data_IF_516079714319
#
_entry.id   IF_516079714319
#
_cell.length_a   1.000
_cell.length_b   1.000
_cell.length_c   1.000
_cell.angle_alpha   90.00
_cell.angle_beta   90.00
_cell.angle_gamma   90.00
#
_symmetry.space_group_name_H-M   'P 1'
#
loop_
_entity.id
_entity.type
_entity.pdbx_description
1 polymer ?
#
# COMPACT_ATOMS: atom_id res chain seq x y z
N UNK A 1 6.13 -13.59 18.59
CA UNK A 1 7.46 -14.40 17.49
C UNK A 1 7.24 -15.17 16.48
N UNK A 2 6.22 -15.93 16.79
CA UNK A 2 6.03 -17.26 16.03
C UNK A 2 4.98 -16.58 14.38
N UNK A 3 4.33 -15.41 14.48
CA UNK A 3 3.65 -15.06 13.31
C UNK A 3 4.94 -14.57 12.28
N UNK A 4 5.97 -13.43 13.48
CA UNK A 4 6.60 -12.64 12.49
C UNK A 4 7.20 -13.76 11.64
N UNK A 5 7.60 -14.35 11.97
CA UNK A 5 8.15 -15.62 11.50
C UNK A 5 7.65 -16.60 10.27
N UNK A 6 6.47 -16.70 10.39
CA UNK A 6 5.53 -16.83 9.36
C UNK A 6 5.65 -15.91 8.35
N UNK A 7 4.94 -14.63 8.73
CA UNK A 7 4.67 -13.59 7.52
C UNK A 7 6.13 -13.35 6.54
N UNK A 8 7.19 -13.63 7.27
CA UNK A 8 8.62 -13.16 6.33
C UNK A 8 8.53 -14.44 5.73
N UNK A 9 8.54 -15.65 5.86
CA UNK A 9 8.28 -17.05 4.91
C UNK A 9 7.34 -16.79 3.90
N UNK A 10 6.52 -16.15 4.36
CA UNK A 10 5.00 -15.68 3.14
C UNK A 10 5.84 -14.52 2.04
N UNK A 11 6.50 -13.96 2.69
CA UNK A 11 7.11 -12.88 1.90
C UNK A 11 8.34 -13.27 0.41
N UNK A 12 9.02 -14.35 1.18
CA UNK A 12 9.90 -15.05 0.37
C UNK A 12 9.82 -15.90 -0.66
N UNK A 13 8.15 -15.90 -0.61
CA UNK A 13 7.77 -17.17 -1.66
C UNK A 13 6.91 -16.18 -2.98
N UNK A 14 7.05 -14.43 -2.53
CA UNK A 14 5.91 -13.50 -3.80
C UNK A 14 6.74 -14.41 -5.11
N UNK A 15 6.51 -14.22 -6.29
CA UNK A 15 6.93 -14.20 -7.47
C UNK A 15 7.54 -13.32 -7.59
N UNK A 16 7.17 -11.91 -7.36
CA UNK A 16 7.78 -10.54 -8.06
C UNK A 16 9.22 -10.39 -7.14
N UNK A 17 10.56 -10.75 -7.49
CA UNK A 17 12.07 -10.13 -6.74
C UNK A 17 11.99 -8.75 -5.56
N UNK A 18 11.39 -7.75 -6.35
CA UNK A 18 11.36 -6.22 -6.08
C UNK A 18 10.14 -6.47 -4.97
N UNK A 19 8.94 -7.12 -4.84
CA UNK A 19 8.08 -7.70 -3.92
C UNK A 19 8.58 -8.12 -2.51
N UNK A 20 9.22 -9.12 -2.67
CA UNK A 20 9.87 -10.15 -2.10
C UNK A 20 11.13 -8.79 -0.46
N UNK A 21 11.67 -8.25 -1.65
CA UNK A 21 12.30 -7.34 -0.71
C UNK A 21 11.50 -6.27 0.00
N UNK A 22 11.00 -5.82 -0.30
CA UNK A 22 9.78 -4.44 0.15
C UNK A 22 8.93 -5.26 0.83
N UNK A 23 8.25 -5.98 0.61
CA UNK A 23 7.24 -6.95 1.51
C UNK A 23 7.84 -7.08 3.22
N UNK A 24 9.03 -8.13 2.92
CA UNK A 24 10.36 -8.37 4.16
C UNK A 24 10.44 -6.95 4.82
N UNK A 25 10.81 -6.03 4.36
CA UNK A 25 11.39 -4.84 4.96
C UNK A 25 10.16 -3.80 5.46
N UNK A 26 9.23 -4.14 4.65
CA UNK A 26 7.65 -3.68 5.95
C UNK A 26 7.07 -3.97 6.77
N UNK A 27 7.43 -5.40 6.54
CA UNK A 27 6.61 -6.22 7.85
C UNK A 27 7.51 -5.91 9.12
N UNK A 28 8.91 -6.39 8.48
CA UNK A 28 9.81 -6.01 9.44
C UNK A 28 10.03 -5.15 9.82
N UNK A 29 9.77 -3.74 9.39
CA UNK A 29 10.09 -1.65 10.19
C UNK A 29 8.43 -2.57 10.75
N UNK A 30 7.18 -2.61 11.05
CA UNK A 30 5.84 -2.95 11.36
C UNK A 30 5.91 -3.36 12.18
N UNK A 31 6.65 -4.56 12.64
CA UNK A 31 6.77 -5.35 13.94
C UNK A 31 7.56 -4.81 14.75
N UNK A 32 8.47 -4.09 14.19
CA UNK A 32 9.29 -3.44 15.49
C UNK A 32 9.05 -2.34 15.57
N UNK A 33 8.12 -1.56 14.82
CA UNK A 33 7.25 -0.39 15.68
C UNK A 33 6.34 -0.43 16.45
N UNK A 34 5.63 -1.54 16.24
CA UNK A 34 4.29 -2.15 17.01
C UNK A 34 5.30 -2.61 18.75
N UNK A 35 6.43 -3.55 18.48
CA UNK A 35 6.72 -4.14 19.30
C UNK A 35 7.38 -3.12 20.62
N UNK A 36 7.74 -1.76 20.02
CA UNK A 36 8.30 -0.76 20.97
C UNK A 36 7.50 -0.17 21.10
N UNK A 37 6.15 0.15 20.49
CA UNK A 37 4.80 1.01 20.97
C UNK A 37 4.43 -0.30 22.13
N UNK A 38 4.33 -1.39 22.04
CA UNK A 38 3.69 -1.92 23.20
C UNK A 38 4.82 -2.33 24.55
N UNK A 39 6.30 -1.54 23.85
CA UNK A 39 7.00 -2.24 24.95
C UNK A 39 6.81 -0.71 26.02
N UNK A 40 6.50 0.40 25.28
CA UNK A 40 6.38 1.90 26.16
C UNK A 40 5.08 2.10 26.84
N UNK A 41 3.88 1.39 26.26
CA UNK A 41 2.72 1.51 26.93
C UNK A 41 2.47 0.06 27.80
N UNK A 42 3.85 -0.41 28.36
CA UNK A 42 3.55 -2.18 29.22
C UNK A 42 2.30 -1.53 30.57
N UNK A 43 2.57 -0.46 31.18
CA UNK A 43 1.69 -0.23 32.43
C UNK A 43 0.30 0.91 32.66
N UNK A 44 0.49 0.76 30.70
CA UNK A 44 -1.64 1.60 30.69
C UNK A 44 -2.41 0.32 30.68
N UNK A 45 -3.54 0.64 31.57
CA UNK A 45 -4.68 -0.13 31.19
C UNK A 45 -5.42 -0.37 29.83
N UNK A 46 -5.53 -1.28 29.55
CA UNK A 46 -5.98 -1.52 28.19
C UNK A 46 -5.11 -2.37 27.32
N UNK A 47 -3.85 -2.51 27.30
CA UNK A 47 -3.00 -2.77 26.47
C UNK A 47 -2.66 -4.12 25.99
N UNK A 48 -3.77 -5.07 27.04
CA UNK A 48 -4.30 -6.58 26.40
C UNK A 48 -4.90 -6.09 24.65
N UNK A 49 -5.90 -5.57 24.92
CA UNK A 49 -6.86 -5.06 23.47
C UNK A 49 -6.16 -5.01 22.43
N UNK A 50 -5.11 -3.85 22.58
CA UNK A 50 -4.43 -3.26 21.92
C UNK A 50 -3.79 -4.15 21.06
N UNK A 51 -2.69 -4.76 22.28
CA UNK A 51 -2.24 -6.19 21.29
C UNK A 51 -2.86 -7.42 20.44
N UNK A 52 -3.82 -7.65 20.81
CA UNK A 52 -5.09 -8.48 19.94
C UNK A 52 -5.10 -7.38 18.39
N UNK A 53 -5.40 -6.26 18.64
CA UNK A 53 -5.63 -6.02 17.74
C UNK A 53 -4.52 -5.78 16.53
N UNK A 54 -3.27 -5.59 17.15
CA UNK A 54 -2.14 -5.97 16.24
C UNK A 54 -1.80 -7.38 16.06
N UNK A 55 -2.15 -8.07 16.85
CA UNK A 55 -1.75 -10.02 16.21
C UNK A 55 -3.14 -10.35 15.16
N UNK A 56 -4.41 -9.63 15.39
CA UNK A 56 -5.25 -9.37 14.40
C UNK A 56 -4.96 -9.11 12.77
N UNK A 57 -4.50 -8.17 12.81
CA UNK A 57 -3.78 -7.34 11.51
C UNK A 57 -2.81 -8.19 10.98
N UNK A 58 -2.24 -8.80 11.60
CA UNK A 58 -0.77 -9.07 11.59
C UNK A 58 -0.98 -10.59 11.20
N UNK A 59 -2.29 -11.32 11.29
CA UNK A 59 -2.69 -12.76 11.00
C UNK A 59 -3.56 -12.39 9.32
N UNK A 60 -3.86 -11.22 9.39
CA UNK A 60 -4.85 -10.77 7.97
C UNK A 60 -3.76 -10.21 6.55
N UNK A 61 -2.83 -9.77 7.66
CA UNK A 61 -1.45 -9.22 6.28
C UNK A 61 -1.17 -10.90 6.02
N UNK A 62 -0.67 -11.77 7.07
CA UNK A 62 -0.29 -13.10 6.54
C UNK A 62 -1.04 -13.70 5.64
N UNK A 63 -2.26 -13.41 5.78
CA UNK A 63 -3.28 -14.71 4.92
C UNK A 63 -4.26 -13.74 3.68
N UNK A 64 -3.29 -12.62 3.59
CA UNK A 64 -3.18 -11.99 2.38
C UNK A 64 -1.93 -12.32 1.43
N UNK A 65 -0.97 -12.35 2.52
CA UNK A 65 0.11 -12.73 1.73
C UNK A 65 0.23 -14.07 0.66
N UNK A 66 -0.28 -15.36 1.63
CA UNK A 66 -0.60 -16.49 1.56
C UNK A 66 -1.33 -16.58 0.52
N UNK A 67 -2.83 -15.85 0.20
CA UNK A 67 -3.52 -15.95 -0.72
C UNK A 67 -2.78 -15.38 -2.01
N UNK A 68 -2.03 -14.16 -2.08
CA UNK A 68 -1.14 -13.95 -3.17
C UNK A 68 0.01 -15.06 -3.37
N UNK A 69 0.34 -15.82 -2.69
CA UNK A 69 1.49 -16.96 -2.96
C UNK A 69 0.44 -17.73 -3.43
N UNK A 70 -0.72 -18.16 -2.87
CA UNK A 70 -1.87 -19.19 -3.74
C UNK A 70 -2.10 -18.79 -4.86
N UNK A 71 -1.74 -17.47 -5.63
CA UNK A 71 -2.69 -17.42 -6.76
C UNK A 71 -3.74 -16.46 -6.86
N UNK A 72 -4.05 -16.02 -5.61
CA UNK A 72 -5.36 -14.81 -6.01
C UNK A 72 -4.96 -13.44 -6.72
N UNK A 73 -5.32 -13.22 -7.71
CA UNK A 73 -5.44 -12.01 -8.41
C UNK A 73 -5.08 -10.89 -7.61
N UNK A 74 -5.99 -10.89 -7.04
CA UNK A 74 -6.31 -9.19 -5.95
C UNK A 74 -5.54 -9.46 -4.99
N UNK A 75 -5.15 -10.41 -4.12
CA UNK A 75 -3.82 -10.37 -3.26
C UNK A 75 -2.84 -9.85 -3.72
N UNK A 76 -2.24 -10.42 -4.78
CA UNK A 76 -1.03 -10.36 -5.58
C UNK A 76 -0.93 -9.17 -6.15
N UNK A 77 -2.34 -8.04 -6.68
CA UNK A 77 -1.99 -7.12 -7.07
C UNK A 77 -1.78 -6.01 -6.01
N UNK A 78 -2.45 -6.19 -5.12
CA UNK A 78 -2.18 -5.29 -4.26
C UNK A 78 -0.89 -5.30 -3.38
N UNK A 79 -0.40 -6.54 -3.68
CA UNK A 79 0.82 -6.74 -2.58
C UNK A 79 1.80 -5.94 -3.92
N UNK A 80 1.53 -5.76 -5.55
CA UNK A 80 2.71 -5.21 -5.94
C UNK A 80 2.00 -3.25 -6.30
N UNK A 81 1.02 -3.30 -5.68
CA UNK A 81 0.16 -1.63 -5.95
C UNK A 81 1.48 -1.19 -4.68
N UNK A 82 1.71 -1.89 -3.46
CA UNK A 82 2.52 -1.32 -2.06
C UNK A 82 3.69 -1.03 -3.14
N UNK A 83 4.02 -2.33 -3.63
CA UNK A 83 5.80 -1.76 -3.93
C UNK A 83 5.95 -1.19 -4.93
N UNK A 84 5.38 -0.97 -6.01
CA UNK A 84 5.51 0.36 -7.10
C UNK A 84 5.12 1.71 -6.10
N UNK A 85 4.70 1.51 -5.53
CA UNK A 85 4.37 3.25 -4.70
C UNK A 85 2.79 3.70 -4.96
N UNK A 86 1.75 3.02 -5.45
CA UNK A 86 0.07 3.08 -5.89
C UNK A 86 -0.19 3.38 -4.38
N UNK A 87 0.10 2.58 -3.56
CA UNK A 87 -0.80 2.47 -2.09
C UNK A 87 0.70 2.39 -1.34
N UNK A 88 -0.35 2.51 -0.11
CA UNK A 88 0.52 2.59 1.53
C UNK A 88 1.90 3.83 1.54
N UNK A 89 2.93 3.34 2.25
CA UNK A 89 3.99 4.43 2.71
C UNK A 89 5.36 4.36 1.31
N UNK A 90 5.37 3.69 0.49
CA UNK A 90 6.12 3.91 -0.43
C UNK A 90 5.60 4.83 -1.40
N UNK A 91 4.31 5.15 -1.39
CA UNK A 91 3.88 6.17 -2.24
C UNK A 91 4.71 7.40 -1.83
N UNK A 92 3.98 7.82 -0.79
CA UNK A 92 5.13 8.78 0.18
C UNK A 92 6.42 9.07 0.10
N UNK A 93 7.12 8.09 -0.12
CA UNK A 93 8.65 8.13 0.16
C UNK A 93 8.65 8.70 -1.34
N UNK A 94 8.24 7.97 -2.60
CA UNK A 94 7.96 8.89 -4.36
C UNK A 94 7.62 9.95 -4.13
N UNK A 95 7.00 10.59 -3.56
CA UNK A 95 6.37 11.99 -3.28
C UNK A 95 7.09 12.90 -2.85
N UNK A 96 7.74 11.95 -1.55
CA UNK A 96 8.31 12.95 -0.66
C UNK A 96 9.82 14.38 -1.37
N UNK A 97 10.17 13.59 -2.50
CA UNK A 97 11.02 14.98 -3.11
C UNK A 97 10.28 15.94 -3.68
N UNK A 98 9.60 15.72 -4.63
CA UNK A 98 8.96 16.70 -4.85
C UNK A 98 7.79 17.59 -4.52
N UNK A 99 7.79 17.29 -3.33
CA UNK A 99 6.99 18.37 -1.92
C UNK A 99 7.73 19.65 -1.17
N UNK A 100 6.84 20.82 -1.38
CA UNK A 100 7.73 21.12 -0.65
C UNK A 100 8.61 21.71 0.54
N UNK A 101 10.08 21.79 0.34
CA UNK A 101 10.73 21.25 1.89
C UNK A 101 10.15 21.96 2.88
N UNK A 102 9.58 22.84 2.79
CA UNK A 102 8.43 23.92 3.65
C UNK A 102 7.35 23.00 3.92
N UNK A 103 6.87 21.94 5.20
CA UNK A 103 5.90 21.12 5.37
C UNK A 103 6.13 19.65 5.46
N UNK A 104 7.06 18.99 4.27
CA UNK A 104 7.29 17.81 4.13
C UNK A 104 7.37 17.15 5.26
N UNK A 105 7.16 17.46 6.91
CA UNK A 105 7.47 16.67 8.10
C UNK A 105 6.22 16.14 8.50
N UNK A 106 5.60 17.35 8.70
CA UNK A 106 4.17 17.51 9.01
C UNK A 106 2.68 16.96 8.40
N UNK A 107 3.15 16.96 6.89
CA UNK A 107 2.20 15.97 5.96
C UNK A 107 2.60 14.77 5.70
N UNK A 108 3.57 14.31 5.92
CA UNK A 108 3.98 12.73 5.67
C UNK A 108 3.62 12.45 7.50
N UNK A 109 3.54 13.10 8.37
CA UNK A 109 3.33 12.52 10.06
C UNK A 109 1.80 12.56 9.48
N UNK A 110 0.82 13.18 9.23
CA UNK A 110 -0.90 13.61 9.16
C UNK A 110 -0.98 12.38 8.50
N UNK A 111 -0.44 12.13 7.11
CA UNK A 111 -1.05 10.77 6.16
C UNK A 111 -0.15 9.44 6.73
N UNK A 112 0.22 9.58 7.47
CA UNK A 112 0.74 8.36 8.26
C UNK A 112 0.36 7.68 9.43
N UNK A 113 -0.91 9.02 9.57
CA UNK A 113 -1.71 8.75 11.17
C UNK A 113 -3.07 7.58 10.56
N UNK A 114 -2.72 6.47 10.03
CA UNK A 114 -3.97 5.94 9.55
C UNK A 114 -4.52 4.91 10.84
N UNK A 115 -4.09 4.65 11.87
CA UNK A 115 -4.45 4.22 13.24
C UNK A 115 -3.92 4.93 14.57
N UNK A 116 -4.57 5.52 15.29
CA UNK A 116 -4.24 5.87 16.57
C UNK A 116 -5.18 7.08 17.02
N UNK A 117 -5.81 7.03 18.67
CA UNK A 117 -6.97 8.36 18.94
C UNK A 117 -5.98 9.85 19.10
N UNK A 118 -6.01 10.71 18.80
CA UNK A 118 -5.84 11.98 19.05
C UNK A 118 -5.75 12.35 19.92
N UNK A 119 -3.93 12.64 20.32
CA UNK A 119 -3.65 13.39 20.69
C UNK A 119 -3.48 15.00 21.14
N UNK A 120 -3.97 15.69 21.51
CA UNK A 120 -4.57 16.78 21.67
C UNK A 120 -2.95 17.80 21.94
N UNK A 121 -1.51 17.49 20.90
CA UNK A 121 -1.00 18.56 20.96
C UNK A 121 -1.33 19.90 21.00
N UNK A 122 -1.03 20.12 22.26
CA UNK A 122 -1.08 22.28 22.56
C UNK A 122 0.22 22.48 21.66
N UNK A 123 -0.17 23.06 20.17
CA UNK A 123 0.61 23.46 19.18
C UNK A 123 0.35 25.05 19.09
N UNK A 124 1.62 25.52 20.14
CA UNK A 124 1.87 26.82 19.88
C UNK A 124 2.09 27.92 18.13
N UNK A 125 1.59 28.60 18.02
CA UNK A 125 0.98 29.45 16.48
C UNK A 125 1.64 30.14 15.99
N UNK A 126 3.08 29.08 15.81
CA UNK A 126 4.16 29.22 14.18
C UNK A 126 2.88 29.54 13.33
N UNK A 127 3.14 30.81 12.68
CA UNK A 127 2.09 30.74 11.42
C UNK A 127 3.23 29.91 10.30
N UNK A 128 2.31 28.62 10.17
CA UNK A 128 2.66 27.61 9.10
C UNK A 128 2.29 28.25 7.50
N UNK A 129 3.14 28.47 6.54
CA UNK A 129 2.65 28.43 5.21
C UNK A 129 1.43 27.59 4.62
N UNK A 130 0.94 28.02 3.70
CA UNK A 130 -0.38 27.39 3.43
C UNK A 130 0.75 26.55 2.52
N UNK A 131 -0.10 24.60 2.20
CA UNK A 131 0.55 24.03 1.11
C UNK A 131 0.35 24.06 0.11
N UNK A 132 1.15 25.04 -0.96
CA UNK A 132 1.26 24.89 -2.27
C UNK A 132 1.70 24.18 -2.92
N UNK A 133 1.52 23.66 -4.39
CA UNK A 133 2.15 22.88 -5.01
C UNK A 133 3.28 23.27 -5.53
N UNK A 134 4.67 22.73 -5.56
CA UNK A 134 5.89 22.82 -6.64
C UNK A 134 5.83 22.43 -7.63
N UNK A 135 6.19 23.41 -8.82
CA UNK A 135 5.67 23.97 -10.47
C UNK A 135 6.45 22.58 -10.47
N UNK A 136 7.11 21.15 -9.84
CA UNK A 136 6.88 19.86 -10.49
C UNK A 136 5.90 18.95 -9.99
N UNK A 137 5.66 19.42 -8.76
CA UNK A 137 4.41 18.29 -8.34
C UNK A 137 2.99 18.96 -9.27
N UNK A 138 2.70 20.35 -9.63
CA UNK A 138 1.97 20.89 -10.36
C UNK A 138 2.17 20.17 -11.80
N UNK A 139 3.51 20.18 -12.37
CA UNK A 139 3.44 20.04 -13.60
C UNK A 139 3.09 18.17 -13.56
N UNK A 140 3.18 17.27 -12.72
CA UNK A 140 2.94 16.20 -12.58
C UNK A 140 1.42 16.19 -12.95
N UNK A 141 0.92 16.52 -12.11
CA UNK A 141 -0.32 16.62 -11.53
C UNK A 141 -1.17 16.85 -13.00
N UNK A 142 -0.83 18.26 -13.82
CA UNK A 142 -1.66 18.41 -14.81
C UNK A 142 -1.32 17.31 -15.93
N UNK A 143 -0.03 16.92 -15.65
CA UNK A 143 0.22 15.92 -16.86
C UNK A 143 -0.96 14.61 -16.71
N UNK A 144 -1.53 14.19 -15.68
CA UNK A 144 -2.03 13.45 -14.95
C UNK A 144 -3.78 13.49 -15.45
N UNK A 145 -4.14 15.13 -15.54
CA UNK A 145 -5.32 15.74 -14.98
C UNK A 145 -6.51 14.89 -16.16
N UNK A 146 -5.99 14.52 -17.69
CA UNK A 146 -6.74 13.93 -19.05
C UNK A 146 -6.80 12.27 -19.08
N UNK A 147 -5.69 12.08 -17.82
CA UNK A 147 -5.58 10.32 -17.68
C UNK A 147 -7.03 9.57 -17.45
N UNK A 148 -6.93 8.17 -18.02
CA UNK A 148 -8.49 8.18 -17.93
C UNK A 148 -7.74 6.79 -17.11
N UNK A 149 -7.19 6.99 -15.98
CA UNK A 149 -6.40 5.49 -15.07
C UNK A 149 -7.55 4.31 -15.09
N UNK A 150 -6.92 3.00 -14.83
CA UNK A 150 -8.05 2.13 -14.89
C UNK A 150 -7.83 1.49 -13.76
N UNK A 151 -6.77 2.48 -12.96
CA UNK A 151 -6.63 1.80 -11.37
C UNK A 151 -8.03 2.61 -10.48
N UNK A 152 -8.15 2.18 -9.50
CA UNK A 152 -9.37 2.53 -8.44
C UNK A 152 -9.39 3.72 -8.22
N UNK A 153 -8.32 4.60 -8.47
CA UNK A 153 -7.84 5.73 -7.96
C UNK A 153 -8.45 6.93 -9.54
N UNK A 154 -9.43 7.75 -9.17
CA UNK A 154 -9.25 9.23 -9.92
C UNK A 154 -8.55 9.70 -10.14
N UNK A 155 -8.00 10.14 -11.59
CA UNK A 155 -6.82 11.21 -11.83
C UNK A 155 -7.14 12.94 -10.90
N UNK A 156 -6.44 13.72 -10.17
CA UNK A 156 -6.58 14.83 -10.04
C UNK A 156 -7.33 16.34 -10.93
N UNK A 157 -8.90 16.45 -10.21
CA UNK A 157 -9.46 17.31 -11.72
C UNK A 157 -9.26 19.01 -11.52
N UNK A 158 -8.81 18.79 -9.90
CA UNK A 158 -8.74 19.97 -9.85
C UNK A 158 -7.33 20.61 -9.13
N UNK A 159 -6.54 21.34 -9.98
CA UNK A 159 -5.48 21.85 -9.98
C UNK A 159 -4.88 23.18 -8.24
N UNK A 160 -6.38 23.29 -8.25
CA UNK A 160 -6.66 24.44 -7.55
C UNK A 160 -7.33 24.53 -6.49
N UNK A 161 -7.35 24.58 -5.40
CA UNK A 161 -8.63 24.79 -4.18
C UNK A 161 -9.64 25.71 -4.53
N UNK A 162 -10.69 25.27 -4.66
CA UNK A 162 -12.49 25.98 -4.96
C UNK A 162 -12.42 26.53 -3.40
N UNK A 163 -11.73 27.95 -3.22
CA UNK A 163 -12.40 28.54 -1.91
C UNK A 163 -13.83 29.97 -2.57
N UNK A 164 -14.74 29.94 -1.98
CA UNK A 164 -15.38 31.15 -2.26
C UNK A 164 -14.89 32.32 -1.53
N UNK A 165 -15.24 33.43 -1.96
CA UNK A 165 -14.13 34.77 -1.28
C UNK A 165 -15.30 35.26 -0.52
N UNK A 166 -16.36 35.09 -0.53
CA UNK A 166 -17.14 35.29 0.47
C UNK A 166 -18.07 33.94 1.75
N UNK A 167 -18.47 34.13 2.83
CA UNK A 167 -18.98 33.44 3.40
C UNK A 167 -21.01 33.98 3.09
N UNK A 168 -21.78 32.70 4.07
CA UNK A 168 -22.78 32.51 3.51
C UNK A 168 -23.73 34.32 4.18
N UNK A 169 -22.59 34.99 5.39
CA UNK A 169 -22.92 36.28 5.65
C UNK A 169 -22.76 37.20 4.41
N UNK A 170 -22.53 37.42 3.07
CA UNK A 170 -21.40 37.81 2.57
C UNK A 170 -20.21 39.09 3.41
N UNK A 171 -19.40 38.26 4.14
CA UNK A 171 -18.06 38.22 4.87
C UNK A 171 -17.51 37.60 4.75
N UNK A 172 -15.62 38.47 3.96
CA UNK A 172 -14.69 37.68 3.69
C UNK A 172 -14.44 36.20 4.40
N UNK A 173 -14.18 35.18 3.63
CA UNK A 173 -14.12 33.80 4.05
C UNK A 173 -12.63 34.10 5.21
N UNK A 174 -13.30 33.02 6.45
CA UNK A 174 -12.54 33.25 7.80
C UNK A 174 -11.19 32.00 7.24
N UNK A 175 -10.23 32.94 7.78
CA UNK A 175 -8.57 32.59 7.15
C UNK A 175 -8.25 31.03 7.88
N UNK A 176 -9.04 30.81 8.95
CA UNK A 176 -9.14 29.14 9.71
C UNK A 176 -9.64 28.27 8.55
N UNK A 177 -10.88 28.43 8.13
CA UNK A 177 -11.78 27.64 6.86
C UNK A 177 -10.84 27.83 5.95
N UNK A 178 -10.28 29.25 5.08
CA UNK A 178 -9.48 29.07 4.14
C UNK A 178 -8.10 27.78 4.46
N UNK A 179 -7.79 28.12 5.23
CA UNK A 179 -6.56 26.82 6.03
C UNK A 179 -6.77 25.59 5.49
N UNK A 180 -7.66 25.52 6.49
CA UNK A 180 -8.57 23.84 5.99
C UNK A 180 -9.07 23.01 4.86
N UNK A 181 -9.46 24.14 3.92
CA UNK A 181 -9.70 23.67 2.78
C UNK A 181 -8.83 23.60 1.94
N UNK A 182 -7.94 24.60 1.97
CA UNK A 182 -6.29 24.07 1.36
C UNK A 182 -5.98 23.60 1.94
N UNK A 183 -5.61 22.90 3.11
CA UNK A 183 -5.29 21.43 3.64
C UNK A 183 -6.05 20.03 3.14
N UNK A 184 -7.39 20.32 2.94
CA UNK A 184 -8.39 19.56 2.76
C UNK A 184 -7.90 18.94 0.95
N UNK A 185 -7.90 19.86 0.36
CA UNK A 185 -7.81 20.15 -1.32
C UNK A 185 -6.36 19.06 -1.36
N UNK A 186 -5.60 20.16 -0.59
CA UNK A 186 -3.59 19.20 -1.12
C UNK A 186 -3.84 17.74 -0.51
N UNK A 187 -4.35 17.16 0.66
CA UNK A 187 -4.17 16.21 0.76
C UNK A 187 -5.38 15.40 -0.31
N UNK A 188 -6.31 15.50 -0.66
CA UNK A 188 -7.15 15.03 -1.70
C UNK A 188 -6.07 15.01 -3.38
N UNK A 189 -5.62 16.00 -3.25
CA UNK A 189 -4.56 16.18 -4.96
C UNK A 189 -3.45 15.25 -4.37
N UNK A 190 -2.89 15.11 -3.56
CA UNK A 190 -1.83 13.88 -3.13
C UNK A 190 -2.38 12.30 -2.78
N UNK A 191 -3.35 12.57 -2.70
CA UNK A 191 -3.31 11.05 -2.48
C UNK A 191 -4.30 10.73 -4.04
N UNK A 192 -4.60 11.54 -4.72
CA UNK A 192 -4.89 11.27 -6.18
C UNK A 192 -3.88 11.01 -7.46
N UNK A 193 -2.59 11.76 -6.79
CA UNK A 193 -1.56 11.61 -8.10
C UNK A 193 -1.12 10.61 -7.97
N UNK A 194 -0.31 10.32 -9.11
CA UNK A 194 0.50 8.39 -9.08
C UNK A 194 1.67 9.09 -9.39
N UNK A 195 2.58 8.64 -8.26
CA UNK A 195 3.94 9.13 -7.96
C UNK A 195 4.86 8.81 -8.91
N UNK A 196 5.64 9.37 -9.11
CA UNK A 196 7.11 8.54 -10.24
C UNK A 196 7.35 7.93 -9.74
N UNK A 197 7.89 6.34 -10.09
CA UNK A 197 8.73 5.46 -10.23
C UNK A 197 10.33 5.91 -10.88
N UNK A 198 11.36 5.59 -10.17
CA UNK A 198 12.48 6.08 -10.64
C UNK A 198 13.10 4.87 -11.67
N UNK A 199 13.96 5.40 -12.73
CA UNK A 199 13.80 5.21 -14.10
C UNK A 199 13.87 3.69 -14.43
N UNK A 200 15.30 3.46 -13.54
CA UNK A 200 16.09 1.98 -13.54
C UNK A 200 14.49 0.98 -13.19
N UNK A 201 13.78 1.05 -12.43
CA UNK A 201 12.32 0.82 -11.77
C UNK A 201 11.37 0.55 -12.88
N UNK A 202 11.19 1.38 -13.37
CA UNK A 202 10.42 1.64 -14.08
C UNK A 202 10.82 0.96 -15.91
N UNK A 203 11.97 0.76 -16.10
CA UNK A 203 12.26 0.45 -17.45
C UNK A 203 12.15 -0.88 -17.15
N UNK A 204 12.55 -1.46 -15.56
CA UNK A 204 12.53 -3.11 -15.33
C UNK A 204 11.12 -3.31 -15.23
N UNK A 205 10.54 -2.81 -14.87
CA UNK A 205 8.35 -3.06 -15.16
C UNK A 205 8.19 -3.23 -16.40
N UNK A 206 8.85 -2.28 -16.71
CA UNK A 206 8.14 -2.43 -18.54
C UNK A 206 8.74 -3.29 -19.19
N UNK A 207 10.34 -4.14 -18.84
CA UNK A 207 10.93 -5.07 -19.71
C UNK A 207 10.01 -6.39 -19.30
N UNK A 208 9.57 -6.35 -17.74
CA UNK A 208 8.61 -7.54 -17.76
C UNK A 208 6.93 -7.70 -17.78
N UNK A 209 6.46 -6.09 -18.27
CA UNK A 209 5.66 -5.75 -18.99
C UNK A 209 5.13 -6.73 -20.50
N UNK A 210 6.48 -6.33 -21.12
CA UNK A 210 6.60 -6.50 -22.38
C UNK A 210 7.12 -8.23 -22.51
N UNK A 211 7.77 -8.89 -21.44
CA UNK A 211 7.62 -10.15 -21.57
C UNK A 211 9.04 -10.61 -21.36
N UNK A 212 10.29 -9.34 -21.39
CA UNK A 212 11.24 -9.57 -21.62
C UNK A 212 12.20 -9.88 -19.92
N UNK A 213 13.75 -10.70 -20.34
CA UNK A 213 13.92 -10.73 -19.07
C UNK A 213 13.14 -11.37 -17.57
N UNK A 214 12.04 -11.96 -17.73
CA UNK A 214 11.16 -11.96 -16.77
C UNK A 214 11.90 -13.32 -15.46
N UNK A 215 11.71 -12.57 -14.31
CA UNK A 215 12.23 -12.94 -13.11
C UNK A 215 11.38 -15.19 -13.02
N UNK A 216 12.39 -15.69 -12.16
CA UNK A 216 12.05 -16.97 -12.64
C UNK A 216 10.89 -16.75 -11.09
N UNK A 217 9.39 -17.83 -11.24
CA UNK A 217 8.72 -17.95 -10.24
C UNK A 217 8.97 -18.88 -9.20
N UNK A 218 9.27 -18.69 -8.24
CA UNK A 218 9.57 -19.59 -6.89
C UNK A 218 8.23 -20.11 -6.72
N UNK A 219 8.51 -21.93 -6.79
CA UNK A 219 7.18 -22.74 -6.22
C UNK A 219 8.00 -22.69 -4.63
N UNK A 220 6.47 -22.78 -4.22
CA UNK A 220 6.38 -22.42 -2.23
C UNK A 220 6.83 -24.18 -1.92
N UNK A 221 8.37 -24.16 -1.30
CA UNK A 221 8.71 -25.45 -0.89
C UNK A 221 8.27 -25.61 0.36
N UNK A 222 7.23 -26.91 0.40
CA UNK A 222 6.20 -27.46 1.02
C UNK A 222 5.21 -27.90 0.78
N UNK A 223 4.57 -27.17 -0.03
CA UNK A 223 3.26 -28.24 -0.35
C UNK A 223 3.18 -28.87 -1.41
N UNK A 224 3.92 -30.21 -1.34
CA UNK A 224 3.04 -30.94 -2.31
C UNK A 224 2.03 -31.44 -1.77
N UNK A 225 0.82 -31.71 -2.99
CA UNK A 225 -0.58 -31.35 -2.97
C UNK A 225 -1.31 -32.74 -1.66
N UNK A 226 -0.36 -33.81 -1.57
CA UNK A 226 -0.08 -35.17 -0.99
C UNK A 226 -0.37 -34.62 0.01
N UNK A 227 0.46 -33.71 1.01
CA UNK A 227 0.70 -33.05 2.67
C UNK A 227 -0.65 -32.40 3.47
N UNK A 228 -1.02 -31.28 2.17
CA UNK A 228 -2.56 -30.78 2.57
C UNK A 228 -3.90 -31.93 2.42
N UNK A 229 -3.45 -32.70 1.98
CA UNK A 229 -4.95 -33.88 2.11
C UNK A 229 -4.58 -34.69 3.01
N UNK A 230 -3.64 -35.16 3.40
CA UNK A 230 -3.30 -35.94 4.91
C UNK A 230 -3.52 -35.58 6.11
N UNK A 231 -3.55 -33.84 5.66
CA UNK A 231 -3.11 -32.76 7.36
C UNK A 231 -4.44 -32.65 7.20
N UNK A 232 -5.53 -32.06 6.62
CA UNK A 232 -6.89 -31.77 6.60
C UNK A 232 -7.99 -32.65 7.50
N UNK A 233 -7.73 -33.91 6.70
CA UNK A 233 -8.72 -34.75 6.99
C UNK A 233 -8.07 -35.75 8.27
N UNK A 234 -6.99 -35.35 8.61
CA UNK A 234 -6.30 -36.10 9.84
C UNK A 234 -6.42 -37.43 9.39
N UNK A 235 -6.12 -37.99 8.13
CA UNK A 235 -5.60 -38.57 7.33
C UNK A 235 -6.61 -39.96 7.15
N UNK A 236 -8.23 -39.08 6.80
CA UNK A 236 -8.99 -39.80 6.18
C UNK A 236 -9.43 -38.81 4.22
N UNK A 237 -10.38 -39.71 3.69
CA UNK A 237 -10.84 -39.34 2.48
C UNK A 237 -11.65 -38.27 2.72
N UNK A 238 -12.03 -37.25 1.80
CA UNK A 238 -12.78 -36.09 1.92
C UNK A 238 -14.46 -36.63 2.29
N UNK A 239 -14.35 -37.49 1.16
CA UNK A 239 -15.86 -38.56 1.82
C UNK A 239 -15.90 -38.68 3.11
N UNK A 240 -15.10 -39.88 3.71
CA UNK A 240 -14.76 -39.99 5.07
C UNK A 240 -14.75 -39.28 5.68
N UNK A 241 -14.52 -37.60 5.57
CA UNK A 241 -14.47 -36.96 6.53
C UNK A 241 -15.87 -36.26 6.97
N UNK A 242 -16.36 -36.36 5.20
CA UNK A 242 -18.04 -35.85 5.45
C UNK A 242 -18.55 -36.74 6.06
N UNK A 243 -18.14 -38.05 6.42
CA UNK A 243 -19.17 -39.02 7.10
C UNK A 243 -19.09 -39.33 8.37
N UNK A 244 -17.85 -38.83 9.10
CA UNK A 244 -17.05 -38.79 9.98
C UNK A 244 -17.12 -37.66 11.01
N UNK A 245 -17.34 -36.60 10.28
CA UNK A 245 -17.60 -35.47 11.08
C UNK A 245 -18.72 -34.00 10.53
N UNK A 246 -19.89 -34.44 9.11
CA UNK A 246 -20.96 -34.46 8.97
C UNK A 246 -20.56 -32.83 8.72
N UNK A 247 -19.50 -32.37 8.79
CA UNK A 247 -19.07 -30.82 7.77
C UNK A 247 -18.14 -30.99 7.29
N UNK A 248 -17.40 -29.96 6.47
CA UNK A 248 -16.85 -29.87 5.76
C UNK A 248 -15.75 -28.70 6.67
N UNK A 249 -14.40 -28.82 6.91
CA UNK A 249 -13.86 -27.80 7.63
C UNK A 249 -14.11 -26.91 6.24
N UNK A 250 -14.16 -25.54 6.08
CA UNK A 250 -14.00 -24.43 4.98
C UNK A 250 -12.81 -23.83 4.36
N UNK A 251 -11.54 -24.63 5.13
CA UNK A 251 -10.37 -23.88 5.01
C UNK A 251 -9.18 -24.93 4.38
N UNK A 252 -10.43 -26.42 3.87
CA UNK A 252 -9.93 -27.68 3.22
C UNK A 252 -10.19 -27.03 1.60
N UNK A 253 -10.99 -26.31 1.07
CA UNK A 253 -10.91 -26.33 -0.13
C UNK A 253 -10.12 -25.26 -0.26
N UNK A 254 -9.80 -25.40 -1.52
CA UNK A 254 -8.44 -24.07 -1.93
C UNK A 254 -9.10 -23.20 -2.28
N UNK A 255 -8.37 -21.94 -2.21
CA UNK A 255 -9.25 -20.77 -2.74
C UNK A 255 -9.28 -20.36 -3.81
N UNK A 256 -11.06 -20.64 -4.45
CA UNK A 256 -11.84 -20.22 -5.75
C UNK A 256 -11.10 -19.71 -6.94
N UNK A 257 -10.54 -18.45 -5.71
CA UNK A 257 -10.06 -17.20 -6.78
C UNK A 257 -8.21 -17.18 -6.72
N UNK A 258 -7.91 -18.45 -7.02
CA UNK A 258 -6.50 -18.35 -6.81
C UNK A 258 -6.20 -19.33 -8.35
N UNK A 259 -5.08 -18.46 -8.99
CA UNK A 259 -4.77 -18.82 -10.37
C UNK A 259 -3.43 -19.89 -10.22
N UNK A 260 -3.42 -20.10 -11.46
CA UNK A 260 -1.50 -21.02 -11.72
C UNK A 260 -0.70 -19.97 -11.68
N UNK A 261 -0.03 -19.40 -10.67
CA UNK A 261 1.32 -18.33 -11.34
C UNK A 261 2.14 -18.75 -12.15
N UNK A 262 1.28 -18.54 -13.27
CA UNK A 262 2.77 -18.64 -14.61
C UNK A 262 3.80 -17.72 -14.88
N UNK A 263 4.10 -17.41 -15.85
CA UNK A 263 4.72 -16.59 -16.60
C UNK A 263 3.72 -15.40 -17.33
N UNK A 264 2.49 -16.13 -17.78
CA UNK A 264 1.65 -15.04 -18.75
C UNK A 264 0.35 -14.68 -17.70
N UNK A 265 0.19 -14.92 -16.51
CA UNK A 265 -0.18 -14.37 -15.31
C UNK A 265 0.78 -13.22 -14.66
N UNK A 266 1.69 -13.70 -14.56
CA UNK A 266 2.82 -12.37 -13.50
C UNK A 266 2.66 -11.19 -15.06
N UNK A 267 3.00 -11.77 -16.28
CA UNK A 267 3.11 -10.84 -17.41
C UNK A 267 1.95 -9.86 -17.34
N UNK A 268 0.46 -10.35 -17.22
CA UNK A 268 -0.51 -9.58 -16.95
C UNK A 268 -0.46 -8.35 -16.06
N UNK A 269 -0.47 -9.14 -14.72
CA UNK A 269 0.02 -7.92 -13.95
C UNK A 269 0.79 -6.79 -13.71
N UNK A 270 1.83 -7.85 -13.98
CA UNK A 270 2.84 -6.25 -14.43
C UNK A 270 2.28 -5.20 -15.14
N UNK A 271 2.24 -5.99 -16.56
CA UNK A 271 1.70 -4.35 -17.18
C UNK A 271 0.11 -3.85 -17.02
N UNK A 272 -0.66 -4.48 -16.13
CA UNK A 272 -1.69 -3.73 -15.16
C UNK A 272 -1.02 -2.68 -14.27
N UNK A 273 0.33 -3.31 -13.46
CA UNK A 273 0.48 -1.88 -12.66
C UNK A 273 1.59 -0.63 -12.95
N UNK A 274 1.79 -1.15 -14.20
CA UNK A 274 3.15 -0.09 -15.20
C UNK A 274 1.95 1.10 -16.26
N UNK A 275 0.81 0.29 -16.42
CA UNK A 275 -0.20 1.36 -17.03
C UNK A 275 -0.50 2.98 -15.79
N UNK A 276 -0.43 2.23 -14.54
CA UNK A 276 -0.66 2.90 -13.69
C UNK A 276 1.02 4.00 -13.14
N UNK A 277 2.25 3.42 -13.73
CA UNK A 277 3.24 3.76 -13.10
C UNK A 277 3.75 5.20 -14.30
N UNK A 278 3.45 6.40 -13.99
CA UNK A 278 4.51 7.65 -14.64
C UNK A 278 5.48 7.06 -14.24
N UNK A 279 6.39 8.08 -15.42
CA UNK A 279 7.67 8.74 -14.61
C UNK A 279 8.14 9.68 -14.79
N UNK A 280 9.00 10.48 -14.25
CA UNK A 280 9.17 12.04 -14.93
C UNK A 280 10.62 12.17 -14.36
N UNK A 281 11.45 12.79 -15.74
CA UNK A 281 12.77 13.09 -15.15
C UNK A 281 12.15 15.02 -15.79
N UNK A 282 13.22 15.37 -14.32
CA UNK A 282 13.20 16.67 -14.41
C UNK A 282 14.56 17.40 -14.99
N UNK A 283 14.42 18.20 -16.19
CA UNK A 283 15.60 18.72 -16.60
C UNK A 283 15.61 20.23 -15.72
N UNK A 284 16.92 20.34 -14.96
CA UNK A 284 16.91 21.18 -13.93
C UNK A 284 17.97 22.86 -14.55
N UNK A 285 18.29 22.45 -15.72
CA UNK A 285 18.52 23.43 -17.25
C UNK A 285 17.46 24.57 -17.91
N UNK A 286 16.58 23.74 -17.90
CA UNK A 286 15.52 24.30 -18.14
C UNK A 286 14.50 25.47 -17.37
N UNK A 287 15.17 25.70 -16.23
CA UNK A 287 14.73 26.59 -15.46
C UNK A 287 15.26 28.01 -15.77
N UNK A 288 15.92 28.10 -16.94
CA UNK A 288 16.08 29.53 -17.76
C UNK A 288 15.31 30.44 -18.13
#
# INVERSE_FOLDING_TARGET
RSILRQTLRECTYLPDPNARSYMSHFVASRFRRVSFKIWQNRDQPGLGVRVEHHLRNARQMRNGLQRANEGDRQALLRCLEWTYGRRGKRRYVLLEPLMPAEGRQDIVQLMSKDEGPEQDADVSTTEKPLPSLTPELYALAASQRSLNLPSSKKAPKQLEPVIPEFNARLLPMPKKRVKNLTHQWYAKVLDRILAPLPVGEWEQLRDWALGIDMPDVKERRGSSAATLNRGHFRGHTALEAIVVQGRLDPKSFPNQNAHEISRRFMQRLWAQVFSDCPVMDWDDDKKK
#
